data_IF_841206799236
#
_entry.id   IF_841206799236
#
_cell.length_a   1.000
_cell.length_b   1.000
_cell.length_c   1.000
_cell.angle_alpha   90.00
_cell.angle_beta   90.00
_cell.angle_gamma   90.00
#
_symmetry.space_group_name_H-M   'P 1'
#
loop_
_entity.id
_entity.type
_entity.pdbx_description
1 polymer ?
#
# COMPACT_ATOMS: atom_id res chain seq x y z
N UNK A 1 -6.53 -16.56 11.78
CA UNK A 1 -4.77 -15.76 11.83
C UNK A 1 -4.85 -15.35 10.18
N UNK A 2 -4.57 -14.04 10.18
CA UNK A 2 -4.14 -13.44 9.03
C UNK A 2 -3.09 -12.62 9.25
N UNK A 3 -2.71 -12.91 7.81
CA UNK A 3 -1.43 -12.49 6.89
C UNK A 3 -1.63 -11.13 6.05
N UNK A 4 -1.21 -10.20 6.11
CA UNK A 4 -1.04 -9.18 5.09
C UNK A 4 -0.17 -9.37 4.13
N UNK A 5 -0.48 -9.61 2.54
CA UNK A 5 0.46 -9.24 2.11
C UNK A 5 1.08 -8.23 0.94
N UNK A 6 2.04 -7.98 0.30
CA UNK A 6 2.06 -7.16 -0.56
C UNK A 6 3.02 -7.00 -1.51
N UNK A 7 2.74 -6.83 -2.65
CA UNK A 7 3.50 -7.90 -3.76
C UNK A 7 3.62 -6.61 -5.03
N UNK A 8 4.80 -5.98 -4.77
CA UNK A 8 5.00 -5.08 -6.23
C UNK A 8 5.15 -6.37 -7.86
N UNK A 9 4.67 -6.60 -8.16
CA UNK A 9 4.23 -7.52 -9.13
C UNK A 9 4.63 -6.80 -10.93
N UNK A 10 5.83 -7.50 -11.38
CA UNK A 10 6.66 -7.19 -12.37
C UNK A 10 5.68 -7.85 -13.33
N UNK A 11 5.27 -7.41 -14.28
CA UNK A 11 4.37 -7.60 -15.54
C UNK A 11 4.88 -8.52 -16.37
N UNK A 12 6.29 -8.97 -16.54
CA UNK A 12 6.77 -10.17 -17.20
C UNK A 12 7.72 -11.17 -16.21
N UNK A 13 7.24 -12.54 -16.68
CA UNK A 13 8.14 -13.41 -15.86
C UNK A 13 9.48 -13.67 -15.59
N UNK A 14 10.46 -12.66 -15.76
CA UNK A 14 11.73 -12.72 -15.46
C UNK A 14 12.28 -11.02 -14.98
N UNK A 15 11.20 -10.24 -14.49
CA UNK A 15 11.84 -9.14 -14.00
C UNK A 15 11.54 -9.33 -12.20
N UNK A 16 12.04 -8.55 -11.58
CA UNK A 16 11.67 -8.52 -10.17
C UNK A 16 10.39 -8.87 -10.23
N UNK A 17 10.15 -8.91 -8.92
CA UNK A 17 8.77 -8.73 -8.02
C UNK A 17 9.38 -9.14 -6.58
N UNK A 18 8.61 -7.70 -5.90
CA UNK A 18 8.60 -7.32 -4.38
C UNK A 18 7.65 -8.19 -3.93
N UNK A 19 8.11 -8.76 -2.34
CA UNK A 19 7.31 -9.39 -1.60
C UNK A 19 7.48 -8.94 0.00
N UNK A 20 6.55 -8.58 0.31
CA UNK A 20 6.35 -8.07 1.75
C UNK A 20 5.34 -8.84 2.31
N UNK A 21 5.62 -9.15 3.69
CA UNK A 21 4.37 -9.62 4.57
C UNK A 21 4.39 -9.75 6.07
N UNK A 22 3.22 -9.25 6.46
CA UNK A 22 2.68 -8.20 7.86
C UNK A 22 2.12 -9.57 8.23
N UNK A 23 2.34 -9.56 9.96
CA UNK A 23 1.52 -10.78 10.70
C UNK A 23 0.41 -10.01 10.99
N UNK A 24 -0.16 -10.79 12.36
CA UNK A 24 -1.79 -10.07 12.50
C UNK A 24 -1.84 -8.59 13.31
N UNK A 25 -0.45 -8.40 14.15
CA UNK A 25 -0.29 -7.58 14.62
C UNK A 25 -0.01 -6.44 13.71
N UNK A 26 0.46 -6.31 12.22
CA UNK A 26 0.69 -5.46 11.41
C UNK A 26 2.23 -5.56 11.15
N UNK A 27 3.00 -5.85 11.98
CA UNK A 27 4.27 -6.25 11.93
C UNK A 27 4.80 -6.76 10.42
N UNK A 28 6.02 -5.99 10.08
CA UNK A 28 6.79 -6.69 8.86
C UNK A 28 7.95 -7.97 9.23
N UNK A 29 7.47 -9.08 9.01
CA UNK A 29 8.05 -10.30 9.23
C UNK A 29 8.99 -10.74 8.08
N UNK A 30 8.41 -10.51 6.78
CA UNK A 30 9.55 -10.88 5.69
C UNK A 30 9.54 -9.68 5.04
N UNK A 31 10.54 -9.40 4.05
CA UNK A 31 10.24 -8.92 2.82
C UNK A 31 11.53 -9.27 2.10
N UNK A 32 11.20 -9.25 0.62
CA UNK A 32 12.40 -10.29 -0.32
C UNK A 32 12.24 -9.33 -1.69
N UNK A 33 13.04 -9.59 -2.56
CA UNK A 33 12.98 -9.70 -4.53
C UNK A 33 13.50 -10.86 -4.91
N UNK A 34 12.36 -11.59 -5.11
CA UNK A 34 12.26 -12.45 -5.98
C UNK A 34 11.98 -12.38 -7.93
N UNK A 35 11.94 -13.25 -8.75
CA UNK A 35 12.45 -13.11 -9.76
C UNK A 35 11.23 -14.28 -10.60
N UNK A 36 11.00 -15.38 -10.11
CA UNK A 36 10.24 -16.44 -10.85
C UNK A 36 8.86 -16.55 -9.70
N UNK A 37 7.98 -17.06 -10.45
CA UNK A 37 6.46 -17.68 -10.04
C UNK A 37 6.50 -18.44 -8.88
N UNK A 38 7.81 -19.37 -8.99
CA UNK A 38 8.11 -20.40 -7.96
C UNK A 38 8.77 -20.01 -6.72
N UNK A 39 9.58 -18.99 -6.62
CA UNK A 39 9.78 -18.39 -5.71
C UNK A 39 9.01 -17.23 -4.88
N UNK A 40 7.78 -16.65 -6.16
CA UNK A 40 6.68 -16.28 -5.00
C UNK A 40 5.69 -16.86 -4.43
N UNK A 41 5.70 -18.15 -4.63
CA UNK A 41 4.85 -19.55 -4.54
C UNK A 41 5.82 -19.75 -2.98
N UNK A 42 7.25 -20.21 -2.74
CA UNK A 42 8.00 -20.31 -2.19
C UNK A 42 7.54 -19.17 -0.81
N UNK A 43 7.86 -17.81 -1.05
CA UNK A 43 7.54 -17.18 -0.16
C UNK A 43 6.15 -17.29 0.35
N UNK A 44 5.05 -17.47 -0.17
CA UNK A 44 3.66 -17.78 0.22
C UNK A 44 3.69 -18.90 1.36
N UNK A 45 4.22 -19.89 0.81
CA UNK A 45 4.17 -21.04 1.78
C UNK A 45 5.20 -21.08 2.85
N UNK A 46 6.43 -20.46 2.79
CA UNK A 46 6.73 -20.05 4.08
C UNK A 46 6.17 -19.17 5.09
N UNK A 47 5.77 -18.03 4.48
CA UNK A 47 4.83 -17.08 5.47
C UNK A 47 3.55 -17.00 5.44
N UNK A 48 3.08 -17.69 5.06
CA UNK A 48 1.23 -17.59 4.85
C UNK A 48 0.83 -18.69 5.20
N UNK A 49 1.45 -20.01 5.42
CA UNK A 49 1.12 -21.55 5.89
C UNK A 49 -0.28 -21.23 7.09
N UNK A 50 -1.23 -21.64 6.66
CA UNK A 50 -2.46 -21.84 7.69
C UNK A 50 -2.88 -20.35 7.81
N UNK A 51 -2.85 -19.58 7.36
CA UNK A 51 -2.96 -18.57 7.64
C UNK A 51 -4.08 -17.77 6.89
N UNK A 52 -5.30 -17.23 6.63
CA UNK A 52 -5.83 -16.56 6.03
C UNK A 52 -5.18 -15.20 5.22
N UNK A 53 -5.26 -14.91 3.95
CA UNK A 53 -4.43 -13.82 3.38
C UNK A 53 -5.38 -12.94 2.72
N UNK A 54 -4.59 -11.37 3.14
CA UNK A 54 -5.13 -10.32 2.59
C UNK A 54 -4.27 -9.57 1.44
N UNK A 55 -4.09 -9.95 0.05
CA UNK A 55 -3.02 -9.65 -0.89
C UNK A 55 -3.64 -7.91 -1.02
N UNK A 56 -2.12 -7.08 -1.88
CA UNK A 56 -2.55 -5.76 -2.38
C UNK A 56 -1.09 -6.22 -3.45
N UNK A 57 -1.52 -6.18 -4.61
CA UNK A 57 -0.97 -6.12 -5.77
C UNK A 57 -0.79 -5.06 -6.47
N UNK A 58 0.66 -4.77 -6.69
CA UNK A 58 1.01 -3.27 -7.86
C UNK A 58 0.97 -4.14 -8.56
N UNK A 59 -0.10 -4.63 -9.72
CA UNK A 59 -0.19 -4.89 -11.47
C UNK A 59 -1.92 -5.52 -11.31
N UNK A 60 -3.03 -5.11 -12.43
CA UNK A 60 -3.98 -5.33 -13.23
C UNK A 60 -3.99 -6.80 -12.75
N UNK A 61 -5.33 -6.96 -11.82
CA UNK A 61 -6.32 -8.35 -11.85
C UNK A 61 -7.31 -8.64 -12.60
N UNK A 62 -7.48 -7.36 -13.38
CA UNK A 62 -9.13 -7.83 -14.27
C UNK A 62 -8.93 -6.71 -14.99
N UNK A 63 -8.88 -7.27 -16.34
CA UNK A 63 -8.58 -6.60 -17.45
C UNK A 63 -9.66 -6.77 -18.86
N UNK A 64 -10.55 -6.00 -18.73
CA UNK A 64 -11.54 -7.11 -19.61
C UNK A 64 -11.64 -6.40 -21.51
N UNK A 65 -10.91 -5.20 -20.84
CA UNK A 65 -10.75 -4.48 -22.74
C UNK A 65 -9.56 -4.89 -23.61
N UNK A 66 -9.40 -5.00 -24.98
CA UNK A 66 -9.01 -5.49 -25.56
C UNK A 66 -7.88 -3.91 -25.49
N UNK A 67 -8.49 -3.29 -26.14
CA UNK A 67 -7.47 -1.52 -26.29
C UNK A 67 -7.73 -0.56 -25.27
N UNK A 68 -7.25 0.60 -25.23
CA UNK A 68 -7.24 1.82 -24.75
C UNK A 68 -6.98 1.87 -23.12
N UNK A 69 -7.98 2.51 -22.02
CA UNK A 69 -7.78 2.42 -20.66
C UNK A 69 -9.14 1.92 -19.88
N UNK A 70 -8.70 1.22 -18.92
CA UNK A 70 -9.81 0.75 -17.77
C UNK A 70 -10.17 2.13 -17.18
N UNK A 71 -11.73 2.06 -16.67
CA UNK A 71 -11.99 3.07 -16.16
C UNK A 71 -11.38 3.22 -14.78
N UNK A 72 -10.62 2.30 -14.18
CA UNK A 72 -10.06 2.69 -13.35
C UNK A 72 -8.50 2.90 -13.62
N UNK A 73 -7.87 3.19 -14.76
CA UNK A 73 -6.45 4.36 -14.88
C UNK A 73 -7.39 5.71 -15.15
N UNK A 74 -8.50 5.59 -15.71
CA UNK A 74 -9.28 6.74 -15.94
C UNK A 74 -9.30 7.82 -14.60
N UNK A 75 -10.03 6.65 -13.75
CA UNK A 75 -10.30 7.61 -12.23
C UNK A 75 -9.11 8.30 -11.70
N UNK A 76 -8.15 6.93 -11.39
CA UNK A 76 -6.72 7.28 -10.81
C UNK A 76 -6.11 8.80 -11.52
N UNK A 77 -6.25 8.78 -13.11
CA UNK A 77 -5.36 9.74 -13.53
C UNK A 77 -6.72 11.12 -13.36
N UNK A 78 -7.96 10.85 -13.46
CA UNK A 78 -8.79 12.30 -12.98
C UNK A 78 -8.21 12.96 -11.56
N UNK A 79 -7.82 11.66 -10.67
CA UNK A 79 -8.03 12.42 -9.32
C UNK A 79 -6.62 12.21 -9.06
N UNK A 80 -5.53 12.08 -9.53
CA UNK A 80 -4.12 11.70 -9.17
C UNK A 80 -3.08 12.34 -10.21
N UNK A 81 -3.97 12.50 -11.15
CA UNK A 81 -3.21 13.34 -12.76
C UNK A 81 -2.09 14.25 -12.31
N UNK A 82 -2.72 15.33 -11.24
CA UNK A 82 -2.16 16.89 -11.24
C UNK A 82 -1.10 16.48 -9.86
N UNK A 83 -0.75 15.26 -9.77
CA UNK A 83 0.33 14.93 -8.63
C UNK A 83 1.55 14.09 -9.26
N UNK A 84 1.46 14.18 -10.79
CA UNK A 84 2.18 12.91 -11.81
C UNK A 84 1.64 11.71 -11.39
N UNK A 85 1.32 11.30 -10.96
CA UNK A 85 0.36 9.96 -10.23
C UNK A 85 -0.84 9.23 -11.46
N UNK A 86 -0.61 9.43 -12.86
CA UNK A 86 -1.42 9.08 -13.31
C UNK A 86 -1.30 7.45 -13.74
N UNK A 87 -2.12 7.04 -14.26
CA UNK A 87 -2.03 5.08 -14.43
C UNK A 87 -1.43 5.00 -15.75
N UNK A 88 -0.62 4.00 -15.86
CA UNK A 88 -0.56 3.17 -17.20
C UNK A 88 -1.48 2.71 -17.80
N UNK A 89 -2.44 2.51 -19.09
CA UNK A 89 -3.04 1.87 -19.40
C UNK A 89 -2.91 0.59 -19.55
N UNK A 90 -3.66 -0.66 -18.86
CA UNK A 90 -3.96 -2.13 -19.32
C UNK A 90 -4.95 -3.09 -20.13
N UNK A 91 -4.78 -3.24 -21.47
CA UNK A 91 -5.67 -3.62 -22.04
C UNK A 91 -5.04 -5.08 -22.56
N UNK A 92 -5.48 -6.05 -23.15
CA UNK A 92 -5.28 -7.22 -23.44
C UNK A 92 -4.78 -6.90 -24.65
N UNK A 93 -3.87 -6.06 -25.94
CA UNK A 93 -3.35 -6.04 -26.51
C UNK A 93 -1.95 -5.50 -26.30
N UNK A 94 -1.65 -5.44 -25.38
CA UNK A 94 -0.43 -5.58 -24.53
C UNK A 94 -0.56 -7.12 -23.75
N UNK A 95 0.47 -7.90 -24.37
CA UNK A 95 0.93 -9.23 -24.33
C UNK A 95 1.07 -9.73 -22.66
N UNK A 96 1.63 -8.73 -21.81
CA UNK A 96 1.88 -8.52 -20.54
C UNK A 96 0.54 -8.77 -19.70
N UNK A 97 -0.83 -8.36 -20.16
CA UNK A 97 -2.16 -8.34 -19.70
C UNK A 97 -3.05 -9.03 -20.15
N UNK A 98 -2.60 -10.17 -21.01
CA UNK A 98 -3.27 -11.02 -21.67
C UNK A 98 -3.08 -12.63 -21.58
N UNK A 99 -3.08 -13.50 -20.25
CA UNK A 99 -3.79 -12.91 -19.45
C UNK A 99 -2.75 -11.88 -18.68
N UNK A 100 -3.23 -11.17 -17.52
CA UNK A 100 -2.78 -10.10 -16.32
C UNK A 100 -1.85 -11.19 -15.62
N UNK A 101 -0.97 -11.14 -15.42
CA UNK A 101 0.14 -12.17 -14.42
C UNK A 101 -0.84 -11.82 -12.61
N UNK A 102 -1.25 -10.46 -12.35
CA UNK A 102 -1.86 -10.69 -11.50
C UNK A 102 -3.10 -11.28 -11.31
N UNK A 103 -4.30 -11.50 -11.98
CA UNK A 103 -5.22 -12.93 -12.36
C UNK A 103 -4.60 -14.03 -11.87
N UNK A 104 -3.63 -14.64 -12.62
CA UNK A 104 -2.99 -15.97 -12.33
C UNK A 104 -2.47 -16.27 -11.24
N UNK A 105 -1.89 -14.84 -10.90
CA UNK A 105 -1.16 -15.18 -9.24
C UNK A 105 -2.65 -15.38 -8.17
N UNK A 106 -3.64 -14.42 -8.16
CA UNK A 106 -5.06 -14.72 -7.35
C UNK A 106 -5.73 -16.06 -7.58
N UNK A 107 -5.87 -16.29 -9.06
CA UNK A 107 -6.05 -17.79 -8.90
C UNK A 107 -5.19 -18.95 -8.61
N UNK A 108 -3.84 -18.66 -8.97
CA UNK A 108 -2.93 -19.82 -8.30
C UNK A 108 -3.50 -20.24 -6.98
N UNK A 109 -3.51 -19.05 -6.17
CA UNK A 109 -3.61 -19.19 -4.73
C UNK A 109 -5.08 -18.90 -4.11
N UNK A 110 -5.81 -19.00 -5.02
CA UNK A 110 -7.69 -18.94 -4.67
C UNK A 110 -7.92 -17.69 -3.87
N UNK A 111 -7.20 -16.49 -4.08
CA UNK A 111 -7.85 -15.67 -3.88
C UNK A 111 -8.46 -14.81 -4.40
N UNK A 112 -9.64 -14.31 -3.81
CA UNK A 112 -11.02 -13.81 -4.10
C UNK A 112 -10.64 -12.07 -4.61
N UNK A 113 -10.92 -12.14 -5.97
CA UNK A 113 -10.63 -10.59 -6.46
C UNK A 113 -12.03 -9.51 -6.61
N UNK A 114 -12.92 -9.95 -6.40
CA UNK A 114 -14.14 -9.10 -6.11
C UNK A 114 -13.50 -8.27 -4.89
N UNK A 115 -13.56 -6.81 -4.93
CA UNK A 115 -13.41 -6.01 -4.17
C UNK A 115 -14.06 -5.83 -2.59
N UNK A 116 -15.86 -6.47 -2.82
CA UNK A 116 -16.85 -6.41 -2.23
C UNK A 116 -16.89 -7.38 -1.36
N UNK A 117 -16.06 -8.78 -1.82
CA UNK A 117 -15.49 -9.55 -0.62
C UNK A 117 -14.60 -9.78 0.42
N UNK A 118 -15.22 -9.29 1.73
CA UNK A 118 -14.65 -9.21 3.03
C UNK A 118 -13.67 -10.75 2.43
N UNK A 119 -12.35 -10.15 3.68
CA UNK A 119 -11.51 -11.17 4.05
C UNK A 119 -12.50 -11.73 5.51
N UNK A 120 -12.67 -13.07 5.43
CA UNK A 120 -13.45 -14.43 6.75
C UNK A 120 -12.71 -15.09 6.55
N UNK A 121 -12.85 -16.45 7.44
CA UNK A 121 -12.65 -17.57 7.92
C UNK A 121 -12.57 -18.42 6.52
N UNK A 122 -11.43 -18.83 6.11
CA UNK A 122 -11.75 -19.67 5.30
C UNK A 122 -11.64 -18.98 3.83
N UNK A 123 -11.44 -17.79 4.02
CA UNK A 123 -11.76 -16.72 2.44
C UNK A 123 -10.55 -15.52 2.56
N UNK A 124 -9.63 -16.12 1.75
CA UNK A 124 -8.59 -15.28 1.43
C UNK A 124 -8.79 -14.33 0.36
N UNK A 125 -8.37 -12.75 0.01
CA UNK A 125 -8.61 -11.95 -1.43
C UNK A 125 -7.31 -11.43 -1.35
N UNK A 126 -7.91 -10.70 -2.80
CA UNK A 126 -6.65 -10.47 -3.52
C UNK A 126 -7.55 -8.54 -3.88
N UNK A 127 -6.49 -7.35 -3.80
CA UNK A 127 -6.86 -6.57 -4.34
C UNK A 127 -5.71 -6.08 -5.17
N UNK A 128 -6.11 -5.17 -6.56
CA UNK A 128 -5.71 -4.10 -7.15
C UNK A 128 -5.23 -2.89 -6.86
N UNK A 129 -4.19 -2.90 -6.13
CA UNK A 129 -2.99 -1.23 -6.01
C UNK A 129 -2.53 -0.79 -6.64
N UNK A 130 -1.96 1.01 -6.60
CA UNK A 130 -1.03 1.32 -7.02
C UNK A 130 -0.20 1.94 -6.44
N UNK A 131 0.83 2.16 -5.98
CA UNK A 131 1.46 2.77 -4.83
C UNK A 131 1.65 4.21 -4.98
N UNK A 132 1.75 5.03 -6.04
CA UNK A 132 2.19 6.46 -6.25
C UNK A 132 1.18 7.37 -5.89
N UNK A 133 -0.24 6.66 -6.50
CA UNK A 133 -1.46 7.49 -5.72
C UNK A 133 -1.85 7.13 -4.47
N UNK A 134 -1.38 6.07 -3.83
CA UNK A 134 -1.33 6.04 -2.44
C UNK A 134 -0.01 6.76 -1.44
N UNK A 135 1.06 6.87 -1.79
CA UNK A 135 2.12 7.86 -1.25
C UNK A 135 1.66 9.16 -1.46
N UNK A 136 0.99 9.52 -2.41
CA UNK A 136 0.35 10.69 -2.73
C UNK A 136 -0.74 11.20 -1.36
N UNK A 137 -1.61 10.20 -1.22
CA UNK A 137 -2.36 10.20 -0.15
C UNK A 137 -1.78 10.23 1.21
N UNK A 138 -1.22 9.32 1.65
CA UNK A 138 -0.25 8.73 2.94
C UNK A 138 0.86 9.79 3.02
N UNK A 139 1.57 10.29 2.43
CA UNK A 139 2.67 11.11 3.03
C UNK A 139 2.12 12.85 2.65
N UNK A 140 1.01 13.13 2.43
CA UNK A 140 0.53 14.04 1.80
C UNK A 140 1.53 15.09 0.40
N UNK A 141 2.24 14.27 -0.50
CA UNK A 141 2.90 14.79 -1.28
C UNK A 141 1.91 15.75 -2.29
N UNK A 142 2.29 17.20 -2.48
CA UNK A 142 2.17 18.10 -3.86
C UNK A 142 2.57 17.34 -5.09
N UNK A 143 3.45 16.40 -5.45
CA UNK A 143 3.58 15.00 -6.50
C UNK A 143 4.11 14.30 -6.24
N UNK A 144 4.77 13.05 -7.12
CA UNK A 144 4.71 11.81 -6.70
C UNK A 144 6.28 11.91 -5.97
N UNK A 145 7.36 11.59 -5.64
CA UNK A 145 8.81 11.03 -5.16
C UNK A 145 9.31 10.57 -6.52
N UNK A 146 10.03 11.33 -7.35
CA UNK A 146 11.10 11.30 -8.55
C UNK A 146 11.79 9.43 -8.09
N UNK A 147 11.60 8.80 -7.66
CA UNK A 147 12.67 7.65 -7.16
C UNK A 147 12.87 6.19 -8.32
N UNK A 148 11.83 6.36 -8.59
CA UNK A 148 11.75 5.22 -10.32
C UNK A 148 13.03 5.84 -11.10
N UNK A 149 13.34 4.53 -11.77
CA UNK A 149 14.25 4.93 -13.04
C UNK A 149 13.55 5.48 -14.08
N UNK A 150 13.51 6.72 -14.68
CA UNK A 150 13.37 7.23 -15.86
C UNK A 150 14.36 8.15 -16.73
N UNK A 151 14.42 8.45 -17.73
CA UNK A 151 15.35 9.21 -18.25
C UNK A 151 15.35 10.60 -17.80
N UNK A 152 16.76 10.91 -17.57
CA UNK A 152 17.09 12.77 -17.08
C UNK A 152 16.64 12.49 -15.67
N UNK A 153 16.91 11.19 -14.95
CA UNK A 153 16.93 11.14 -13.29
C UNK A 153 18.60 10.58 -13.21
N UNK A 154 19.43 11.18 -12.54
CA UNK A 154 20.70 10.53 -12.40
C UNK A 154 20.73 10.13 -10.84
N UNK A 155 21.91 9.31 -10.63
CA UNK A 155 21.68 8.46 -9.55
C UNK A 155 21.76 9.92 -8.24
N UNK A 156 22.00 10.86 -8.01
CA UNK A 156 22.06 11.95 -7.11
C UNK A 156 21.17 12.62 -6.64
N UNK A 157 20.11 13.11 -7.76
CA UNK A 157 18.52 13.09 -7.94
C UNK A 157 17.58 11.72 -7.14
N UNK A 158 18.01 10.78 -7.50
CA UNK A 158 16.98 9.64 -7.23
C UNK A 158 17.37 9.51 -5.88
N UNK A 159 18.69 9.30 -5.17
CA UNK A 159 18.97 9.39 -3.51
C UNK A 159 18.20 10.15 -3.24
N UNK A 160 18.19 11.64 -3.32
CA UNK A 160 17.43 12.20 -2.37
C UNK A 160 15.94 12.08 -2.33
N UNK A 161 15.19 11.23 -3.30
CA UNK A 161 13.92 11.35 -3.25
C UNK A 161 13.74 9.98 -3.06
N UNK A 162 14.29 9.12 -2.69
CA UNK A 162 14.91 7.88 -2.42
C UNK A 162 14.97 7.64 -0.50
N UNK A 163 16.05 8.86 -0.49
CA UNK A 163 15.83 9.17 1.66
C UNK A 163 14.35 10.08 1.78
N UNK A 164 13.90 10.40 0.91
CA UNK A 164 12.35 11.13 1.12
C UNK A 164 11.28 9.59 1.28
N UNK A 165 11.45 9.10 0.73
CA UNK A 165 10.44 7.89 0.33
C UNK A 165 10.71 7.07 1.23
N UNK A 166 11.56 6.63 2.04
CA UNK A 166 12.01 5.86 3.32
C UNK A 166 11.32 6.36 4.79
N UNK A 167 11.89 7.50 4.63
CA UNK A 167 11.62 8.46 5.63
C UNK A 167 10.15 8.72 6.16
N UNK A 168 9.32 8.97 4.84
CA UNK A 168 7.75 8.83 4.58
C UNK A 168 7.62 7.79 5.31
N UNK A 169 8.43 6.69 4.69
CA UNK A 169 7.12 5.01 5.27
C UNK A 169 7.57 5.17 6.59
N UNK A 170 8.72 5.56 7.40
CA UNK A 170 9.09 5.28 8.88
C UNK A 170 8.56 5.80 9.36
N UNK A 171 7.99 7.42 8.96
CA UNK A 171 7.40 7.90 9.33
C UNK A 171 5.82 7.35 9.68
N UNK A 172 5.28 7.03 8.65
CA UNK A 172 3.73 6.70 8.22
C UNK A 172 3.47 5.72 8.79
N UNK A 173 4.35 4.64 8.42
CA UNK A 173 4.02 2.90 8.34
C UNK A 173 4.81 2.32 9.33
N UNK A 174 6.12 2.67 10.04
CA UNK A 174 7.13 2.32 10.93
C UNK A 174 6.35 2.09 12.23
N UNK A 175 5.20 3.26 13.01
CA UNK A 175 5.25 2.03 14.17
C UNK A 175 4.51 1.15 13.82
N UNK A 176 3.65 1.00 12.89
CA UNK A 176 2.80 -0.28 13.11
C UNK A 176 3.60 -1.57 12.41
N UNK A 177 4.77 -1.08 11.55
CA UNK A 177 5.13 -2.65 10.46
C UNK A 177 7.13 -2.51 11.38
N UNK A 178 6.98 -2.16 12.61
CA UNK A 178 8.16 -1.91 13.11
C UNK A 178 9.37 -1.70 12.70
N UNK A 179 9.76 -1.10 11.10
CA UNK A 179 10.66 -0.72 10.28
C UNK A 179 11.78 -0.64 10.82
N UNK A 180 11.83 0.53 12.11
CA UNK A 180 13.15 1.01 12.74
C UNK A 180 13.43 -0.44 13.53
N UNK A 181 13.06 -1.01 14.08
CA UNK A 181 13.80 -2.66 14.63
C UNK A 181 14.00 -3.58 13.25
N UNK A 182 13.68 -3.76 12.47
CA UNK A 182 13.39 -4.91 11.28
C UNK A 182 14.80 -4.54 10.71
N UNK A 183 15.86 -5.61 10.71
CA UNK A 183 16.61 -5.62 10.43
C UNK A 183 16.86 -5.63 8.67
N UNK A 184 15.62 -6.35 8.37
CA UNK A 184 15.42 -6.34 6.50
C UNK A 184 16.07 -4.73 5.93
N UNK A 185 15.01 -4.18 6.67
CA UNK A 185 14.76 -2.28 7.03
C UNK A 185 15.80 -2.23 6.59
N UNK A 186 16.42 -1.86 7.39
CA UNK A 186 17.79 -1.66 8.07
C UNK A 186 18.67 -1.59 6.75
N UNK A 187 18.69 -2.98 6.32
CA UNK A 187 19.90 -3.33 5.40
C UNK A 187 18.75 -2.24 4.11
N UNK A 188 17.88 -2.28 3.56
CA UNK A 188 17.38 -1.64 2.79
C UNK A 188 17.91 -0.14 2.57
N UNK A 189 17.71 1.15 3.70
CA UNK A 189 18.17 2.08 4.29
C UNK A 189 19.47 1.99 3.65
N UNK A 190 20.64 0.66 4.22
CA UNK A 190 21.65 1.05 4.08
C UNK A 190 22.15 1.07 2.87
N UNK A 191 21.42 -0.13 1.80
CA UNK A 191 21.72 0.13 0.33
C UNK A 191 21.34 0.93 -0.30
N UNK A 192 20.27 2.18 -0.13
CA UNK A 192 20.00 3.22 -0.71
C UNK A 192 21.04 4.26 -0.04
N UNK A 193 21.07 4.71 1.07
CA UNK A 193 22.51 5.46 1.63
C UNK A 193 24.01 5.22 0.66
N UNK A 194 23.67 3.99 0.58
CA UNK A 194 25.55 3.86 -0.38
C UNK A 194 25.49 3.66 -1.65
N UNK A 195 23.87 3.71 -2.48
CA UNK A 195 24.18 3.40 -3.76
C UNK A 195 25.02 4.41 -4.37
N UNK A 196 25.79 4.34 -5.57
CA UNK A 196 26.94 5.08 -5.84
C UNK A 196 25.98 4.94 -7.70
N UNK A 197 25.58 3.96 -8.03
CA UNK A 197 24.73 3.51 -9.11
C UNK A 197 23.37 3.30 -9.25
N UNK A 198 23.04 3.60 -10.87
CA UNK A 198 21.68 3.29 -10.80
C UNK A 198 20.75 2.09 -10.13
N UNK A 199 21.68 0.93 -11.21
CA UNK A 199 21.24 -0.60 -10.99
C UNK A 199 20.92 -0.65 -9.10
N UNK A 200 22.13 -0.09 -8.17
CA UNK A 200 21.92 -0.28 -7.08
C UNK A 200 20.37 0.08 -6.58
N UNK A 201 19.85 1.45 -6.80
CA UNK A 201 18.42 2.40 -6.43
C UNK A 201 17.49 1.03 -7.33
N UNK A 202 17.71 0.28 -8.44
CA UNK A 202 16.73 -0.27 -8.74
C UNK A 202 16.64 -1.60 -8.22
N UNK A 203 18.00 -2.21 -7.67
CA UNK A 203 17.49 -3.53 -6.94
C UNK A 203 16.48 -3.56 -5.76
N UNK A 204 16.77 -2.50 -5.05
CA UNK A 204 15.70 -2.60 -4.14
C UNK A 204 14.31 -2.05 -3.87
N UNK A 205 13.86 -1.19 -5.59
CA UNK A 205 12.63 -0.99 -5.94
C UNK A 205 11.62 -1.50 -5.48
N UNK A 206 11.15 -2.78 -5.95
CA UNK A 206 10.63 -3.85 -6.24
C UNK A 206 9.84 -3.95 -4.61
N UNK A 207 11.21 -4.50 -3.94
CA UNK A 207 10.83 -4.86 -2.58
C UNK A 207 10.15 -3.60 -1.35
N UNK A 208 10.79 -2.33 -1.72
CA UNK A 208 10.25 -1.20 -0.50
C UNK A 208 8.57 -1.06 -1.62
N UNK A 209 8.89 -0.89 -2.62
CA UNK A 209 7.44 -1.09 -2.87
C UNK A 209 6.39 -2.01 -2.95
N UNK A 210 6.61 -3.19 -2.37
CA UNK A 210 6.27 -4.01 -1.86
C UNK A 210 5.91 -4.04 -0.25
N UNK A 211 6.84 -2.97 0.35
CA UNK A 211 6.54 -2.91 1.78
C UNK A 211 5.38 -2.02 2.00
N UNK A 212 5.21 -1.10 1.00
CA UNK A 212 4.14 -0.55 0.89
C UNK A 212 2.70 -1.00 1.01
N UNK A 213 2.48 -2.19 -0.18
CA UNK A 213 1.90 -2.53 -0.65
C UNK A 213 1.17 -3.67 0.77
N UNK A 214 2.18 -4.55 1.33
CA UNK A 214 1.65 -4.88 2.25
C UNK A 214 0.70 -3.60 3.89
N UNK A 215 1.17 -2.56 3.85
CA UNK A 215 0.57 -1.84 4.26
C UNK A 215 -0.90 -1.59 3.70
N UNK A 216 -1.12 -1.02 3.02
CA UNK A 216 -2.47 -1.38 2.07
C UNK A 216 -3.00 -2.68 1.94
N UNK A 217 -2.56 -3.84 2.09
CA UNK A 217 -3.32 -4.64 2.17
C UNK A 217 -3.86 -4.74 4.01
N UNK A 218 -2.89 -4.43 4.66
CA UNK A 218 -3.45 -4.32 6.42
C UNK A 218 -4.51 -3.21 6.39
N UNK A 219 -4.23 -1.92 5.65
CA UNK A 219 -5.72 -0.87 5.85
C UNK A 219 -7.02 -1.50 4.62
N UNK A 220 -6.75 -2.19 4.30
CA UNK A 220 -7.75 -2.88 3.15
C UNK A 220 -8.91 -3.74 4.30
N UNK A 221 -8.26 -4.28 4.70
CA UNK A 221 -8.55 -4.95 6.34
C UNK A 221 -9.22 -4.65 7.35
N UNK A 222 -8.29 -3.26 7.69
CA UNK A 222 -8.88 -3.19 9.18
C UNK A 222 -9.56 -1.58 9.07
N UNK A 223 -9.40 -0.53 7.99
CA UNK A 223 -9.73 0.40 7.94
C UNK A 223 -10.47 0.83 6.51
N UNK A 224 -11.22 -0.15 5.91
CA UNK A 224 -11.73 -0.32 4.98
C UNK A 224 -12.40 1.00 4.31
N UNK A 225 -12.93 1.53 5.10
CA UNK A 225 -13.92 3.09 5.04
C UNK A 225 -12.95 3.69 4.60
N UNK A 226 -11.73 4.16 4.93
CA UNK A 226 -10.54 4.84 4.10
C UNK A 226 -10.29 4.55 2.98
N UNK A 227 -10.35 3.24 2.33
CA UNK A 227 -10.17 2.56 1.20
C UNK A 227 -10.79 2.67 0.08
N UNK A 228 -10.51 3.16 -0.86
CA UNK A 228 -11.35 4.06 -2.31
C UNK A 228 -11.63 2.98 -3.22
N UNK A 229 -12.45 2.10 -3.67
CA UNK A 229 -12.35 1.27 -4.72
C UNK A 229 -12.40 2.52 -6.38
N UNK A 230 -11.66 2.49 -7.05
CA UNK A 230 -12.08 3.30 -8.43
C UNK A 230 -11.35 2.29 -9.34
N UNK A 231 -13.00 2.08 -9.86
CA UNK A 231 -13.86 0.92 -10.85
C UNK A 231 -14.64 -0.10 -10.55
N UNK A 232 -14.74 -1.24 -11.24
CA UNK A 232 -15.51 -2.40 -10.60
C UNK A 232 -15.24 -3.96 -10.46
N UNK A 233 -15.86 -5.00 -9.63
CA UNK A 233 -15.07 -6.10 -10.18
C UNK A 233 -14.87 -6.38 -11.67
N UNK A 234 -16.06 -5.79 -12.95
CA UNK A 234 -16.50 -6.69 -13.66
C UNK A 234 -15.86 -5.82 -14.71
N UNK A 235 -14.97 -4.15 -14.59
CA UNK A 235 -14.81 -2.99 -15.37
C UNK A 235 -13.02 -3.26 -15.17
N UNK A 236 -12.80 -3.76 -14.14
CA UNK A 236 -11.33 -3.51 -13.70
C UNK A 236 -10.89 -2.50 -12.39
N UNK A 237 -10.51 -2.54 -10.87
CA UNK A 237 -10.67 -1.44 -10.08
C UNK A 237 -9.26 -1.27 -9.85
N UNK A 238 -9.02 -0.04 -9.06
CA UNK A 238 -7.20 0.30 -8.33
C UNK A 238 -7.96 0.45 -7.05
N UNK A 239 -7.23 0.04 -6.00
CA UNK A 239 -8.08 0.63 -4.54
C UNK A 239 -6.84 1.47 -4.26
N UNK A 240 -7.17 2.58 -3.52
CA UNK A 240 -6.33 3.79 -3.30
C UNK A 240 -6.75 4.33 -1.59
N UNK A 241 -6.17 4.40 -0.92
CA UNK A 241 -6.18 4.96 0.67
C UNK A 241 -6.42 6.07 0.95
N UNK A 242 -7.61 6.56 -0.07
CA UNK A 242 -8.52 8.08 0.03
C UNK A 242 -8.19 8.40 -1.18
N UNK A 243 -8.96 9.96 -1.80
CA UNK A 243 -8.94 10.67 -2.39
C UNK A 243 -8.07 12.08 -1.58
N UNK A 244 -7.17 12.36 -2.78
CA UNK A 244 -6.51 14.10 -2.46
C UNK A 244 -7.70 15.08 -1.95
N UNK A 245 -7.71 15.52 -1.16
CA UNK A 245 -8.68 16.97 -0.45
C UNK A 245 -9.71 16.27 0.67
N UNK A 246 -10.05 14.75 0.81
CA UNK A 246 -10.89 13.99 1.61
C UNK A 246 -9.85 14.28 3.00
N UNK A 247 -8.72 14.44 2.75
CA UNK A 247 -7.58 13.77 3.84
C UNK A 247 -7.62 15.11 4.75
N UNK A 248 -8.02 15.91 4.75
CA UNK A 248 -8.28 17.47 5.52
C UNK A 248 -9.38 17.40 5.99
N UNK A 249 -10.47 16.22 6.28
CA UNK A 249 -11.47 15.98 7.17
C UNK A 249 -10.92 14.79 8.05
N UNK A 250 -9.93 14.28 7.50
CA UNK A 250 -9.68 12.70 8.01
C UNK A 250 -8.41 12.27 8.79
N UNK A 251 -7.69 13.13 8.59
CA UNK A 251 -6.24 13.02 9.67
C UNK A 251 -6.17 14.01 10.30
N UNK A 252 -7.11 14.94 10.23
CA UNK A 252 -7.66 16.32 10.89
C UNK A 252 -8.07 15.60 12.32
N UNK A 253 -8.72 14.28 12.37
CA UNK A 253 -9.64 14.14 13.05
C UNK A 253 -8.84 13.12 14.08
N UNK A 254 -8.11 12.17 13.72
CA UNK A 254 -7.56 11.27 14.24
C UNK A 254 -6.37 12.59 15.41
N UNK A 255 -5.90 13.43 14.54
CA UNK A 255 -4.79 13.91 15.32
C UNK A 255 -5.43 14.77 16.59
N UNK A 256 -6.69 15.20 16.34
CA UNK A 256 -7.22 16.42 17.01
C UNK A 256 -7.92 15.14 18.78
N UNK A 257 -8.22 14.04 18.10
CA UNK A 257 -8.45 13.28 18.98
C UNK A 257 -7.06 12.62 20.03
N UNK A 258 -6.31 12.80 19.49
CA UNK A 258 -5.29 11.96 20.37
C UNK A 258 -4.55 13.72 20.91
N UNK A 259 -4.72 15.04 20.34
CA UNK A 259 -4.30 15.87 20.88
C UNK A 259 -5.62 16.50 22.30
N UNK A 260 -6.81 16.13 21.91
CA UNK A 260 -8.02 16.70 23.09
C UNK A 260 -7.37 15.52 23.73
N UNK A 261 -6.99 13.96 23.62
CA UNK A 261 -7.22 13.06 24.68
C UNK A 261 -5.65 13.50 25.83
N UNK A 262 -4.16 13.87 24.75
CA UNK A 262 -3.82 14.41 25.44
C UNK A 262 -3.52 16.09 26.46
N UNK A 263 -4.48 16.49 26.07
CA UNK A 263 -4.81 17.70 26.24
C UNK A 263 -5.84 17.52 28.30
N UNK A 264 -6.76 15.91 27.79
CA UNK A 264 -7.72 15.88 28.33
C UNK A 264 -6.56 15.74 29.99
N UNK A 265 -5.41 15.00 29.77
CA UNK A 265 -4.56 14.31 30.36
C UNK A 265 -3.93 15.05 31.00
N UNK A 266 -3.45 16.26 30.91
CA UNK A 266 -2.54 17.43 31.24
C UNK A 266 -3.83 18.37 32.63
N UNK A 267 -5.12 18.50 32.15
CA UNK A 267 -5.96 19.51 32.59
C UNK A 267 -6.11 18.28 33.92
N UNK A 268 -6.64 16.94 33.57
CA UNK A 268 -7.20 15.54 34.31
C UNK A 268 -6.58 15.20 34.59
N UNK A 269 -4.88 14.73 35.97
CA UNK A 269 -4.02 13.57 35.24
C UNK A 269 -4.30 12.46 36.13
N UNK A 270 -5.86 12.80 37.11
CA UNK A 270 -6.27 11.55 37.45
C UNK A 270 -7.10 10.58 36.61
N UNK A 271 -7.21 11.40 34.95
CA UNK A 271 -7.82 9.95 34.14
C UNK A 271 -6.80 9.24 33.54
N UNK A 272 -7.07 8.06 33.67
CA UNK A 272 -6.76 6.60 32.57
C UNK A 272 -6.80 7.34 30.94
N UNK A 273 -5.74 7.31 30.62
CA UNK A 273 -5.88 7.36 28.71
C UNK A 273 -6.76 6.65 28.31
N UNK A 274 -7.39 5.49 28.57
CA UNK A 274 -8.85 4.77 27.83
C UNK A 274 -10.04 5.27 28.52
N UNK A 275 -10.09 6.21 29.83
CA UNK A 275 -11.05 6.75 30.35
C UNK A 275 -10.98 8.16 29.61
N UNK A 276 -9.54 8.87 29.25
CA UNK A 276 -9.94 10.26 28.25
C UNK A 276 -10.62 10.15 27.24
N UNK A 277 -9.81 8.84 26.29
CA UNK A 277 -10.34 8.39 24.68
C UNK A 277 -11.96 8.74 24.88
N UNK A 278 -12.59 7.44 25.78
CA UNK A 278 -13.73 7.58 26.07
C UNK A 278 -14.42 8.87 25.98
N UNK A 279 -14.01 9.21 26.94
CA UNK A 279 -15.04 10.75 27.19
C UNK A 279 -14.84 12.27 25.48
N UNK A 280 -13.40 11.70 25.27
CA UNK A 280 -13.36 12.76 23.69
C UNK A 280 -14.17 12.15 22.52
N UNK A 281 -14.17 10.64 22.49
CA UNK A 281 -15.49 9.88 21.76
C UNK A 281 -16.97 10.30 21.90
N UNK A 282 -17.40 10.57 23.60
CA UNK A 282 -18.58 10.95 23.71
C UNK A 282 -18.70 12.91 23.34
N UNK A 283 -17.95 13.18 23.58
CA UNK A 283 -18.09 14.93 23.21
C UNK A 283 -18.17 14.86 21.53
N UNK A 284 -17.31 14.30 21.23
CA UNK A 284 -17.51 14.09 19.27
C UNK A 284 -18.69 14.30 18.43
N UNK A 285 -19.46 12.93 19.53
CA UNK A 285 -20.60 12.41 19.28
C UNK A 285 -21.87 13.55 19.29
N UNK A 286 -21.48 13.95 20.27
CA UNK A 286 -22.41 15.04 20.94
C UNK A 286 -22.48 16.22 20.01
N UNK A 287 -21.03 16.56 19.91
CA UNK A 287 -21.09 17.83 18.71
C UNK A 287 -21.62 17.61 17.46
N UNK A 288 -21.10 16.58 16.52
CA UNK A 288 -21.49 16.42 15.78
C UNK A 288 -23.37 16.08 15.41
N UNK A 289 -23.82 15.93 16.71
CA UNK A 289 -25.26 15.99 16.47
C UNK A 289 -25.76 17.27 16.79
N UNK A 290 -25.26 18.31 17.02
CA UNK A 290 -25.95 19.66 16.62
C UNK A 290 -25.87 20.62 15.25
N UNK A 291 -27.06 20.98 15.15
CA UNK A 291 -27.61 21.05 13.98
C UNK A 291 -26.79 22.31 13.50
#
# INVERSE_FOLDING_TARGET
MTRYVGIDLAWGPRARTGMAVLDEDGRLVHSSSVVTDAEIDAVLGAHTHGAEVVAAIDAPLVVPNLTGMRDAERLVTQHFGRYSAGAYPANRSNKNFDPPRGELLAQRHGWDVDPEVRPAAGRSVAIEVYPHPAMVVLFELERVLPYKSKPGRDVASRSVAWQALLDALERVTGPLLALTENRRWQELRTAVAEARRPFELDRVEDEVDAILCAYLAWLWHHDRDRMVVLGTARDGYIVVPGLPGDISASTGGAEREQRAVDALLVEMPFLTREAAERAVAVVGRELEALP
#
